data_IF_161054615113
#
_entry.id   IF_161054615113
#
_cell.length_a   1.000
_cell.length_b   1.000
_cell.length_c   1.000
_cell.angle_alpha   90.00
_cell.angle_beta   90.00
_cell.angle_gamma   90.00
#
_symmetry.space_group_name_H-M   'P 1'
#
loop_
_entity.id
_entity.type
_entity.pdbx_description
1 polymer ?
#
# COMPACT_ATOMS: atom_id res chain seq x y z
N UNK A 1 -6.49 -14.06 -5.12
CA UNK A 1 -5.69 -14.94 -4.44
C UNK A 1 -4.30 -13.87 -4.16
N UNK A 2 -4.08 -14.27 -3.15
CA UNK A 2 -2.68 -13.50 -2.38
C UNK A 2 -1.24 -14.36 -2.95
N UNK A 3 -0.32 -13.83 -3.56
CA UNK A 3 0.94 -14.34 -4.23
C UNK A 3 1.78 -13.87 -2.62
N UNK A 4 3.12 -15.14 -3.05
CA UNK A 4 3.83 -15.00 -1.89
C UNK A 4 4.65 -13.30 -2.03
N UNK A 5 4.68 -12.80 -3.35
CA UNK A 5 5.63 -11.44 -3.20
C UNK A 5 4.50 -10.21 -2.59
N UNK A 6 2.94 -10.69 -2.81
CA UNK A 6 2.43 -9.75 -2.41
C UNK A 6 1.55 -9.96 -0.63
N UNK A 7 2.54 -10.90 -0.57
CA UNK A 7 2.28 -11.30 1.03
C UNK A 7 3.74 -10.82 1.69
N UNK A 8 4.79 -11.00 1.39
CA UNK A 8 5.95 -9.88 1.54
C UNK A 8 5.93 -8.46 0.99
N UNK A 9 4.86 -7.84 0.45
CA UNK A 9 5.18 -6.46 0.66
C UNK A 9 3.75 -5.98 1.35
N UNK A 10 2.87 -6.67 1.72
CA UNK A 10 1.80 -6.29 3.38
C UNK A 10 2.35 -6.64 4.30
N UNK A 11 3.24 -7.81 4.56
CA UNK A 11 4.45 -7.74 5.66
C UNK A 11 4.89 -6.44 6.01
N UNK A 12 5.56 -6.25 4.92
CA UNK A 12 6.97 -4.74 5.10
C UNK A 12 5.86 -3.67 5.47
N UNK A 13 4.35 -3.58 4.71
CA UNK A 13 3.83 -2.66 4.96
C UNK A 13 3.77 -1.89 6.09
N UNK A 14 3.04 -3.46 6.95
CA UNK A 14 1.78 -3.34 8.04
C UNK A 14 3.15 -3.03 9.14
N UNK A 15 4.33 -3.86 8.86
CA UNK A 15 5.38 -4.05 10.02
C UNK A 15 6.17 -2.51 10.06
N UNK A 16 6.41 -1.69 9.05
CA UNK A 16 6.56 -0.38 8.44
C UNK A 16 5.61 0.62 9.34
N UNK A 17 4.23 0.24 8.86
CA UNK A 17 3.52 1.15 9.61
C UNK A 17 3.22 1.23 11.07
N UNK A 18 3.34 -0.17 11.54
CA UNK A 18 3.49 -0.21 13.16
C UNK A 18 4.77 0.55 13.87
N UNK A 19 5.60 0.26 13.69
CA UNK A 19 6.67 0.69 13.75
C UNK A 19 7.26 2.03 13.67
N UNK A 20 6.69 2.95 13.06
CA UNK A 20 6.19 4.29 12.86
C UNK A 20 5.36 4.99 13.47
N UNK A 21 4.54 4.19 14.06
CA UNK A 21 4.00 4.80 15.20
C UNK A 21 2.43 5.28 14.58
N UNK A 22 2.37 5.14 13.33
CA UNK A 22 0.83 5.21 12.52
C UNK A 22 -0.24 4.96 13.09
N UNK A 23 -0.96 5.63 13.73
CA UNK A 23 -2.53 5.61 14.66
C UNK A 23 -3.52 5.01 12.67
N UNK A 24 -3.41 4.06 12.86
CA UNK A 24 -3.95 3.03 11.93
C UNK A 24 -5.71 3.42 12.45
N UNK A 25 -5.80 3.96 13.52
CA UNK A 25 -7.59 3.91 13.66
C UNK A 25 -7.71 5.47 13.55
N UNK A 26 -6.96 6.25 12.98
CA UNK A 26 -7.50 7.56 12.84
C UNK A 26 -8.48 8.15 11.99
N UNK A 27 -8.55 7.68 10.70
CA UNK A 27 -10.17 7.38 10.16
C UNK A 27 -11.04 8.89 10.45
N UNK A 28 -12.10 8.33 10.64
CA UNK A 28 -13.16 8.62 11.43
C UNK A 28 -13.28 9.92 12.38
N UNK A 29 -12.44 9.17 13.57
CA UNK A 29 -12.00 9.76 14.50
C UNK A 29 -11.20 11.19 14.83
N UNK A 30 -10.55 11.86 13.49
CA UNK A 30 -9.52 12.34 13.13
C UNK A 30 -10.56 13.80 12.71
N UNK A 31 -11.53 13.51 12.29
CA UNK A 31 -13.15 14.33 11.94
C UNK A 31 -13.79 14.74 12.92
N UNK A 32 -14.09 14.08 14.00
CA UNK A 32 -14.89 13.61 15.41
C UNK A 32 -14.22 14.70 16.55
N UNK A 33 -12.79 14.28 16.09
CA UNK A 33 -11.49 14.92 17.50
C UNK A 33 -11.23 16.06 16.87
N UNK A 34 -11.73 16.88 15.68
CA UNK A 34 -11.68 18.23 14.94
C UNK A 34 -13.18 18.65 15.72
N UNK A 35 -13.94 17.94 16.12
CA UNK A 35 -15.58 18.57 15.89
C UNK A 35 -16.08 18.85 14.91
N UNK A 36 -15.51 18.09 13.58
CA UNK A 36 -16.29 18.67 12.58
C UNK A 36 -17.43 17.42 12.14
N UNK A 37 -18.70 17.88 11.60
CA UNK A 37 -19.67 16.32 11.45
C UNK A 37 -19.43 15.62 10.52
N UNK A 38 -19.38 14.58 10.34
CA UNK A 38 -19.21 12.89 9.90
C UNK A 38 -19.16 13.55 8.28
N UNK A 39 -17.46 13.05 8.12
CA UNK A 39 -17.11 13.16 6.36
C UNK A 39 -18.19 12.61 5.39
N UNK A 40 -18.14 13.14 4.26
CA UNK A 40 -18.24 12.16 3.03
C UNK A 40 -16.60 11.69 2.92
N UNK A 41 -17.24 10.33 2.35
CA UNK A 41 -15.88 9.23 1.92
C UNK A 41 -15.90 8.67 0.44
N UNK A 42 -14.81 9.13 0.24
CA UNK A 42 -14.68 7.86 -1.06
C UNK A 42 -13.32 7.08 -1.04
N UNK A 43 -13.82 5.87 -1.69
CA UNK A 43 -12.63 4.93 -2.11
C UNK A 43 -12.04 4.86 -3.59
N UNK A 44 -11.13 4.73 -4.27
CA UNK A 44 -10.81 4.64 -5.18
C UNK A 44 -9.76 3.97 -5.50
N UNK A 45 -9.60 2.94 -6.23
CA UNK A 45 -8.28 1.70 -6.94
C UNK A 45 -8.63 1.33 -7.90
N UNK A 46 -7.02 0.99 -8.71
CA UNK A 46 -7.16 0.27 -10.09
C UNK A 46 -7.03 -1.18 -9.99
N UNK A 47 -7.50 -1.81 -10.90
CA UNK A 47 -7.40 -2.78 -10.68
C UNK A 47 -7.47 -3.75 -11.97
N UNK A 48 -6.36 -4.80 -12.51
CA UNK A 48 -6.36 -5.40 -13.21
C UNK A 48 -5.34 -6.37 -13.40
N UNK A 49 -5.56 -6.46 -14.51
CA UNK A 49 -4.38 -7.92 -14.74
C UNK A 49 -3.10 -7.90 -15.94
N UNK A 50 -2.25 -8.42 -16.13
CA UNK A 50 -1.06 -8.76 -17.11
C UNK A 50 -0.63 -7.40 -17.95
N UNK A 51 -1.05 -6.94 -19.11
CA UNK A 51 -0.49 -5.41 -19.16
C UNK A 51 -1.12 -3.85 -18.40
N UNK A 52 -2.22 -4.52 -17.87
CA UNK A 52 -3.47 -3.51 -17.53
C UNK A 52 -2.88 -3.79 -15.50
N UNK A 53 -1.94 -4.13 -15.08
CA UNK A 53 -1.86 -4.56 -13.84
C UNK A 53 -1.77 -3.41 -12.79
N UNK A 54 -2.15 -3.58 -12.39
CA UNK A 54 -2.09 -2.17 -10.99
C UNK A 54 -0.54 -2.42 -10.25
N UNK A 55 -0.21 -3.15 -10.97
CA UNK A 55 1.66 -3.38 -9.71
C UNK A 55 2.51 -2.38 -9.55
N UNK A 56 2.24 -1.09 -10.50
CA UNK A 56 3.51 0.13 -10.46
C UNK A 56 2.72 0.52 -8.97
N UNK A 57 1.74 0.70 -8.37
CA UNK A 57 1.27 1.73 -7.70
C UNK A 57 1.95 0.80 -6.28
N UNK A 58 1.81 -0.29 -6.18
CA UNK A 58 2.31 -1.32 -4.96
C UNK A 58 4.15 -1.29 -4.66
N UNK A 59 4.75 -0.97 -5.86
CA UNK A 59 6.15 -0.79 -6.08
C UNK A 59 6.84 0.73 -5.80
N UNK A 60 5.77 1.62 -6.12
CA UNK A 60 5.84 2.91 -5.69
C UNK A 60 6.07 3.05 -3.85
N UNK A 61 4.77 2.43 -3.20
CA UNK A 61 5.06 2.41 -2.07
C UNK A 61 5.74 1.44 -1.48
N UNK A 62 6.16 0.64 -2.11
CA UNK A 62 6.63 -0.11 -1.31
C UNK A 62 8.46 0.96 -1.19
N UNK A 63 8.65 1.83 -2.32
CA UNK A 63 10.11 2.24 -2.70
C UNK A 63 9.75 3.45 -1.85
N UNK A 64 8.85 4.08 -1.54
CA UNK A 64 8.66 5.07 -0.48
C UNK A 64 9.06 4.93 0.80
N UNK A 65 9.18 3.45 1.48
CA UNK A 65 8.79 3.13 3.28
C UNK A 65 10.29 2.39 2.96
N UNK A 66 11.24 1.99 2.34
CA UNK A 66 12.47 1.47 1.87
C UNK A 66 13.34 2.26 3.62
N UNK A 67 13.59 3.83 3.44
CA UNK A 67 14.00 4.37 4.41
C UNK A 67 13.62 4.43 5.61
N UNK A 68 12.43 4.31 5.81
CA UNK A 68 11.59 3.43 7.25
C UNK A 68 11.82 2.06 7.61
N UNK A 69 11.63 1.24 6.70
CA UNK A 69 11.82 0.00 6.66
C UNK A 69 13.33 -0.67 7.32
N UNK A 70 14.34 0.20 6.51
CA UNK A 70 15.83 0.17 7.07
C UNK A 70 16.24 0.79 8.40
N UNK A 71 15.60 1.87 8.66
CA UNK A 71 15.56 1.75 10.20
C UNK A 71 15.16 1.13 11.28
N UNK A 72 13.94 0.54 11.08
CA UNK A 72 13.17 -0.45 11.87
C UNK A 72 14.05 -1.36 12.04
N UNK A 73 14.94 -1.89 11.13
CA UNK A 73 15.27 -3.29 10.65
C UNK A 73 14.83 -4.20 10.07
N UNK A 74 13.76 -3.78 9.22
CA UNK A 74 12.53 -4.93 8.70
C UNK A 74 13.19 -5.21 7.45
N UNK A 75 13.76 -4.37 6.88
CA UNK A 75 14.48 -4.79 5.40
C UNK A 75 15.31 -3.91 5.12
N UNK A 76 16.07 -3.96 3.94
CA UNK A 76 17.49 -2.98 3.07
C UNK A 76 16.60 -2.90 1.89
N UNK A 77 17.61 -1.93 1.07
CA UNK A 77 17.15 -1.80 -0.26
C UNK A 77 17.61 -2.68 -1.36
N UNK A 78 18.70 -4.08 -0.36
CA UNK A 78 19.13 -4.98 -1.35
C UNK A 78 18.39 -6.03 -0.91
N UNK A 79 17.19 -5.93 0.15
CA UNK A 79 16.15 -7.35 0.22
C UNK A 79 14.94 -6.92 -0.52
N UNK A 80 14.61 -5.56 -0.83
CA UNK A 80 13.47 -5.54 -1.68
C UNK A 80 13.90 -4.75 -2.82
N UNK A 81 14.98 -4.76 -3.68
CA UNK A 81 15.38 -4.85 -4.98
C UNK A 81 14.40 -3.31 -6.17
N UNK A 82 14.03 -2.44 -5.31
CA UNK A 82 13.08 -1.62 -5.83
C UNK A 82 13.21 -1.51 -7.09
N UNK A 83 14.25 -1.27 -8.15
CA UNK A 83 14.33 -0.98 -9.63
C UNK A 83 13.76 -2.07 -10.19
N UNK A 84 13.52 -3.42 -9.73
CA UNK A 84 12.98 -4.60 -10.40
C UNK A 84 11.96 -4.74 -9.88
N UNK A 85 11.30 -4.07 -8.64
CA UNK A 85 10.18 -4.86 -8.01
C UNK A 85 9.02 -4.65 -8.65
N UNK A 86 8.59 -3.92 -9.42
CA UNK A 86 7.11 -4.11 -10.60
C UNK A 86 7.37 -5.02 -11.61
N UNK A 87 8.34 -5.42 -12.01
CA UNK A 87 8.91 -6.34 -13.16
C UNK A 87 8.42 -7.34 -12.58
N UNK A 88 8.95 -8.10 -10.90
CA UNK A 88 8.91 -8.75 -10.17
C UNK A 88 7.04 -9.42 -9.90
N UNK A 89 6.66 -8.29 -9.08
CA UNK A 89 5.21 -8.06 -9.23
C UNK A 89 3.92 -8.48 -9.99
N UNK A 90 4.66 -8.08 -11.63
CA UNK A 90 3.79 -8.48 -13.02
C UNK A 90 4.31 -9.92 -13.41
N UNK A 91 5.42 -10.49 -12.93
CA UNK A 91 5.82 -11.99 -13.21
C UNK A 91 4.83 -12.52 -12.43
N UNK A 92 5.00 -12.33 -10.98
CA UNK A 92 4.77 -13.12 -9.71
C UNK A 92 2.38 -12.81 -10.27
N UNK A 93 2.22 -11.92 -10.52
CA UNK A 93 0.61 -12.11 -11.27
C UNK A 93 0.46 -12.90 -12.00
N UNK A 94 1.50 -12.87 -13.21
CA UNK A 94 1.42 -13.56 -14.39
C UNK A 94 1.38 -15.18 -14.13
N UNK A 95 2.26 -15.70 -13.33
CA UNK A 95 2.55 -16.70 -13.03
C UNK A 95 1.42 -17.62 -12.49
N UNK A 96 0.35 -16.79 -11.53
CA UNK A 96 -0.50 -16.93 -10.27
C UNK A 96 -1.89 -16.79 -11.30
N UNK A 97 -2.05 -16.42 -12.03
CA UNK A 97 -3.41 -15.80 -13.44
C UNK A 97 -4.04 -14.69 -12.19
N UNK A 98 -2.91 -13.75 -11.58
CA UNK A 98 -3.80 -12.87 -10.49
C UNK A 98 -3.90 -11.39 -11.14
N UNK A 99 -5.36 -11.15 -10.59
CA UNK A 99 -5.52 -9.66 -10.99
C UNK A 99 -5.04 -9.16 -9.70
N UNK A 100 -4.60 -7.91 -10.08
CA UNK A 100 -3.78 -7.05 -9.08
C UNK A 100 -4.55 -5.91 -8.58
N UNK A 101 -5.36 -5.53 -7.33
CA UNK A 101 -5.91 -3.99 -7.29
C UNK A 101 -4.96 -3.61 -6.85
N UNK A 102 -4.77 -2.40 -6.71
CA UNK A 102 -3.53 -1.19 -6.48
C UNK A 102 -3.94 -0.52 -5.18
N UNK A 103 -3.07 0.32 -4.42
CA UNK A 103 -3.43 1.21 -3.72
C UNK A 103 -4.81 1.89 -3.11
N UNK A 104 -5.40 1.42 -2.49
CA UNK A 104 -6.64 1.91 -1.91
C UNK A 104 -6.14 3.38 -1.83
N UNK A 105 -6.79 4.80 -2.40
CA UNK A 105 -6.54 5.46 -1.83
C UNK A 105 -8.06 6.03 -1.77
N UNK A 106 -8.05 7.11 -0.25
CA UNK A 106 -9.18 7.67 0.58
C UNK A 106 -9.22 9.29 0.00
N UNK A 107 -10.55 9.15 -0.26
CA UNK A 107 -10.59 10.81 -0.07
C UNK A 107 -11.63 11.06 1.17
N UNK A 108 -11.91 12.29 1.82
CA UNK A 108 -12.99 12.66 2.88
C UNK A 108 -13.13 14.06 2.65
N UNK A 109 -14.05 14.57 3.16
CA UNK A 109 -14.68 16.01 3.19
C UNK A 109 -15.97 16.23 3.73
N UNK A 110 -15.82 17.51 4.25
CA UNK A 110 -16.94 17.90 4.95
C UNK A 110 -17.44 18.98 4.17
N UNK A 111 -19.08 19.08 4.14
CA UNK A 111 -19.85 19.91 3.29
C UNK A 111 -20.48 20.78 4.50
N UNK A 112 -20.36 22.01 4.08
CA UNK A 112 -21.38 23.25 5.01
C UNK A 112 -22.12 23.09 5.20
#
# INVERSE_FOLDING_TARGET
METPLRQQIRSWLADAFAGAGADLRMGLSAFRDAGLPEPEMTMEAVAGGGSRSAAFGWSNIVQGIVPPMKRLGIATAEDVAPDTLTERLLADAEEHNAIVVGPCLYGAWVTE
#
